data_IF_342978088277
#
_entry.id   IF_342978088277
#
_cell.length_a   1.000
_cell.length_b   1.000
_cell.length_c   1.000
_cell.angle_alpha   90.00
_cell.angle_beta   90.00
_cell.angle_gamma   90.00
#
_symmetry.space_group_name_H-M   'P 1'
#
loop_
_entity.id
_entity.type
_entity.pdbx_description
1 polymer ?
#
# COMPACT_ATOMS: atom_id res chain seq x y z
N UNK A 1 39.44 -18.54 -1.82
CA UNK A 1 38.02 -18.06 -3.48
C UNK A 1 37.07 -18.22 -3.62
N UNK A 2 36.47 -19.41 -3.32
CA UNK A 2 35.26 -19.83 -3.42
C UNK A 2 34.29 -18.87 -2.45
N UNK A 3 34.69 -19.25 -1.22
CA UNK A 3 34.03 -18.52 -0.20
C UNK A 3 33.64 -16.95 -0.64
N UNK A 4 34.51 -16.18 -1.33
CA UNK A 4 34.49 -14.66 -1.11
C UNK A 4 33.50 -14.56 -2.44
N UNK A 5 33.19 -15.64 -3.33
CA UNK A 5 31.69 -15.56 -4.41
C UNK A 5 30.61 -15.27 -3.89
N UNK A 6 30.23 -16.41 -2.44
CA UNK A 6 29.47 -16.26 -2.05
C UNK A 6 28.89 -15.18 -1.40
N UNK A 7 29.79 -13.97 -0.86
CA UNK A 7 29.63 -13.06 0.00
C UNK A 7 28.89 -11.60 -0.77
N UNK A 8 29.63 -11.82 -2.37
CA UNK A 8 29.26 -10.79 -3.26
C UNK A 8 27.98 -10.93 -3.67
N UNK A 9 27.42 -12.48 -3.76
CA UNK A 9 25.93 -12.67 -4.26
C UNK A 9 25.10 -12.33 -2.88
N UNK A 10 25.02 -12.63 -1.92
CA UNK A 10 24.33 -11.96 -0.25
C UNK A 10 24.19 -10.14 -0.42
N UNK A 11 24.91 -9.56 -1.29
CA UNK A 11 24.84 -7.92 -1.82
C UNK A 11 24.29 -7.62 -2.85
N UNK A 12 24.14 -8.56 -3.74
CA UNK A 12 23.20 -8.03 -4.99
C UNK A 12 21.34 -8.83 -5.01
N UNK A 13 21.17 -8.93 -3.66
CA UNK A 13 19.63 -9.16 -3.34
C UNK A 13 19.08 -7.99 -3.47
N UNK A 14 18.52 -7.19 -4.71
CA UNK A 14 17.90 -6.24 -4.92
C UNK A 14 16.90 -6.09 -3.94
N UNK A 15 16.71 -4.64 -3.02
CA UNK A 15 16.00 -4.51 -2.31
C UNK A 15 14.07 -4.01 -3.05
N UNK A 16 13.82 -4.80 -3.60
CA UNK A 16 12.07 -4.50 -3.95
C UNK A 16 12.06 -3.51 -3.00
N UNK A 17 12.10 -2.00 -3.73
CA UNK A 17 11.60 -1.02 -3.29
C UNK A 17 10.37 -0.49 -3.39
N UNK A 18 9.30 -1.00 -2.14
CA UNK A 18 8.41 -0.33 -2.14
C UNK A 18 8.07 1.06 -2.90
N UNK A 19 7.39 1.46 -3.79
CA UNK A 19 7.05 2.78 -3.96
C UNK A 19 5.62 3.05 -4.56
N UNK A 20 5.28 4.22 -3.61
CA UNK A 20 3.97 5.03 -3.80
C UNK A 20 4.04 5.62 -5.33
N UNK A 21 5.08 5.44 -5.82
CA UNK A 21 4.86 6.41 -7.35
C UNK A 21 4.65 4.83 -8.44
N UNK A 22 4.63 3.33 -8.21
CA UNK A 22 4.45 2.75 -9.03
C UNK A 22 2.72 1.70 -8.18
N UNK A 23 2.58 2.24 -7.13
CA UNK A 23 1.39 1.68 -6.22
C UNK A 23 1.53 0.39 -6.07
N UNK A 24 2.63 -0.47 -5.46
CA UNK A 24 3.44 -1.85 -5.65
C UNK A 24 3.73 -1.84 -4.57
N UNK A 25 3.51 -3.03 -3.89
CA UNK A 25 4.19 -3.47 -2.34
C UNK A 25 4.48 -2.35 -1.44
N UNK A 26 3.19 -1.62 -1.39
CA UNK A 26 3.57 -0.64 -0.67
C UNK A 26 2.51 -1.38 0.90
N UNK A 27 3.10 -0.36 2.28
CA UNK A 27 2.45 -0.50 3.31
C UNK A 27 1.18 -0.16 3.55
N UNK A 28 0.55 -0.18 4.65
CA UNK A 28 -1.03 0.62 5.07
C UNK A 28 -0.27 1.39 6.43
N UNK A 29 0.13 2.71 5.83
CA UNK A 29 0.23 4.19 6.97
C UNK A 29 -0.92 4.26 8.06
N UNK A 30 -1.64 5.20 7.59
CA UNK A 30 -2.92 5.50 8.25
C UNK A 30 -3.80 5.32 7.33
N UNK A 31 -5.47 4.74 8.28
CA UNK A 31 -6.47 4.27 7.80
C UNK A 31 -7.32 5.61 8.78
N UNK A 32 -8.11 5.85 7.48
CA UNK A 32 -9.32 6.91 8.47
C UNK A 32 -10.88 6.57 8.13
N UNK A 33 -11.20 6.28 9.32
CA UNK A 33 -12.56 5.52 9.44
C UNK A 33 -13.57 6.93 10.12
N UNK A 34 -14.87 7.16 9.33
CA UNK A 34 -16.20 8.27 10.10
C UNK A 34 -16.91 7.59 10.05
N UNK A 35 -17.40 7.77 10.83
CA UNK A 35 -19.10 7.25 11.77
C UNK A 35 -20.15 7.83 10.50
N UNK A 36 -20.65 6.47 10.36
CA UNK A 36 -21.74 6.68 9.18
C UNK A 36 -21.56 6.50 7.70
N UNK A 37 -19.96 6.59 7.41
CA UNK A 37 -18.79 6.47 5.93
C UNK A 37 -18.55 4.90 6.16
N UNK A 38 -17.85 4.61 7.33
CA UNK A 38 -16.82 3.67 7.43
C UNK A 38 -15.69 4.11 7.20
N UNK A 39 -15.04 3.00 6.01
CA UNK A 39 -13.43 3.49 5.62
C UNK A 39 -13.28 4.76 4.67
N UNK A 40 -12.89 5.81 4.83
CA UNK A 40 -12.91 6.88 4.23
C UNK A 40 -12.01 7.26 3.52
N UNK A 41 -10.96 7.00 3.83
CA UNK A 41 -9.04 7.14 3.31
C UNK A 41 -8.03 6.37 4.28
N UNK A 42 -6.96 5.88 3.16
CA UNK A 42 -5.81 5.28 3.50
C UNK A 42 -4.63 6.56 2.97
N UNK A 43 -3.60 6.79 4.22
CA UNK A 43 -1.98 6.95 3.44
C UNK A 43 -1.35 5.11 3.15
N UNK A 44 -0.52 5.68 2.29
CA UNK A 44 0.36 4.31 2.06
C UNK A 44 1.38 4.70 2.50
N UNK A 45 2.91 4.25 2.62
CA UNK A 45 4.16 3.84 2.90
C UNK A 45 4.79 3.24 1.97
N UNK A 46 5.97 3.81 1.72
CA UNK A 46 6.73 3.04 1.06
C UNK A 46 7.85 1.72 2.04
N UNK A 47 7.76 2.19 3.60
CA UNK A 47 8.39 1.11 4.54
C UNK A 47 7.19 1.59 5.87
N UNK A 48 7.24 0.17 6.76
CA UNK A 48 6.74 0.26 7.71
C UNK A 48 7.08 1.10 8.68
N UNK A 49 8.51 2.07 8.87
CA UNK A 49 9.20 2.87 9.94
C UNK A 49 8.71 3.72 8.99
N UNK A 50 8.35 4.48 8.14
CA UNK A 50 8.17 5.76 7.50
C UNK A 50 7.39 6.62 8.43
N UNK A 51 7.66 7.74 8.91
CA UNK A 51 6.97 8.54 9.70
C UNK A 51 5.51 9.94 8.58
N UNK A 52 6.14 9.75 7.27
CA UNK A 52 5.15 10.20 6.34
C UNK A 52 5.33 9.14 5.61
N UNK A 53 4.08 10.03 4.74
CA UNK A 53 3.63 8.54 3.38
C UNK A 53 2.95 9.27 2.20
N UNK A 54 2.25 8.51 1.60
CA UNK A 54 1.38 9.23 0.15
C UNK A 54 0.15 10.26 0.93
N UNK A 55 0.22 10.99 -0.32
CA UNK A 55 -1.33 11.49 0.28
C UNK A 55 -2.88 10.48 0.85
N UNK A 56 -3.56 11.34 1.03
CA UNK A 56 -4.72 10.22 0.81
C UNK A 56 -4.90 9.61 -0.26
N UNK A 57 -5.31 8.46 -0.02
CA UNK A 57 -6.38 8.20 -1.07
C UNK A 57 -8.05 7.67 -0.13
N UNK A 58 -8.78 7.99 -1.12
CA UNK A 58 -10.74 8.01 -1.09
C UNK A 58 -10.34 6.89 -1.10
N UNK A 59 -12.30 6.58 -0.88
CA UNK A 59 -12.79 5.01 -1.55
C UNK A 59 -14.44 5.61 -1.81
N UNK A 60 -14.40 6.61 -2.03
CA UNK A 60 -15.61 7.20 -2.84
C UNK A 60 -16.18 6.54 -4.15
N UNK A 61 -17.87 6.12 -3.92
CA UNK A 61 -18.18 5.61 -5.03
C UNK A 61 -18.60 3.91 -4.40
N UNK A 62 -17.36 3.77 -3.55
CA UNK A 62 -17.36 1.87 -2.70
C UNK A 62 -19.22 1.92 -1.64
N UNK A 63 -19.59 1.03 -2.18
CA UNK A 63 -20.90 0.62 -1.28
C UNK A 63 -20.75 0.67 -0.01
N UNK A 64 -21.55 0.25 1.26
CA UNK A 64 -20.74 0.42 2.44
C UNK A 64 -20.54 -1.37 2.77
N UNK A 65 -20.60 -2.01 2.36
CA UNK A 65 -20.55 -3.72 1.93
C UNK A 65 -19.06 -3.22 1.46
N UNK A 66 -18.74 -3.22 0.50
CA UNK A 66 -17.10 -3.34 -0.21
C UNK A 66 -16.26 -2.30 1.03
N UNK A 67 -16.79 -1.28 1.22
CA UNK A 67 -15.59 -0.68 2.44
C UNK A 67 -15.23 -1.33 3.62
N UNK A 68 -16.53 -1.89 4.26
CA UNK A 68 -16.55 -2.50 5.38
C UNK A 68 -15.07 -3.80 4.74
N UNK A 69 -15.45 -4.89 3.98
CA UNK A 69 -14.68 -5.59 3.44
C UNK A 69 -13.16 -5.38 3.18
N UNK A 70 -13.23 -4.30 2.58
CA UNK A 70 -11.55 -3.59 2.11
C UNK A 70 -11.19 -2.93 3.72
N UNK A 71 -11.43 -2.24 4.82
CA UNK A 71 -11.12 -2.26 5.80
C UNK A 71 -10.68 -3.34 6.60
N UNK A 72 -11.31 -4.66 6.42
CA UNK A 72 -11.00 -5.75 7.12
C UNK A 72 -9.68 -6.01 6.36
N UNK A 73 -9.24 -6.10 4.65
CA UNK A 73 -8.09 -6.40 4.14
C UNK A 73 -7.15 -5.37 4.77
N UNK A 74 -7.34 -4.05 4.85
CA UNK A 74 -6.64 -3.17 5.18
C UNK A 74 -5.99 -3.19 6.60
N UNK A 75 -6.52 -3.70 7.47
CA UNK A 75 -6.59 -3.86 8.80
C UNK A 75 -4.97 -4.77 8.97
N UNK A 76 -6.03 -6.00 7.91
CA UNK A 76 -5.06 -7.47 8.03
C UNK A 76 -3.65 -7.10 7.77
N UNK A 77 -3.55 -6.37 6.50
CA UNK A 77 -2.31 -6.16 6.17
C UNK A 77 -1.63 -4.94 6.74
N UNK A 78 -2.27 -4.27 7.67
CA UNK A 78 -0.86 -3.42 8.59
C UNK A 78 -0.96 -4.21 9.92
N UNK A 79 -1.62 -4.88 10.18
CA UNK A 79 -1.45 -5.80 11.24
C UNK A 79 -0.53 -6.33 11.38
N UNK A 80 -0.48 -7.30 10.14
CA UNK A 80 0.32 -8.43 9.71
C UNK A 80 2.18 -7.94 9.02
N UNK A 81 2.03 -6.58 9.02
CA UNK A 81 3.06 -6.15 8.13
C UNK A 81 3.21 -5.90 6.77
N UNK A 82 1.77 -6.69 5.74
CA UNK A 82 2.48 -6.99 4.99
C UNK A 82 1.82 -6.29 3.88
N UNK A 83 2.27 -6.04 2.64
CA UNK A 83 2.66 -5.28 2.06
C UNK A 83 0.72 -5.40 0.50
N UNK A 84 0.72 -4.25 0.07
CA UNK A 84 -0.19 -4.45 -0.92
C UNK A 84 0.11 -3.73 -2.25
N UNK A 85 -0.98 -4.20 -3.00
CA UNK A 85 -0.93 -3.18 -4.37
C UNK A 85 -2.54 -2.08 -4.42
N UNK A 86 -2.31 -0.81 -5.38
CA UNK A 86 -3.49 -0.31 -5.34
C UNK A 86 -3.88 0.11 -6.40
N UNK A 87 -4.95 -0.08 -6.97
CA UNK A 87 -4.90 1.03 -8.58
C UNK A 87 -5.80 1.60 -8.11
N UNK A 88 -5.35 3.02 -8.60
CA UNK A 88 -6.54 4.35 -8.43
C UNK A 88 -6.89 4.86 -9.72
N UNK A 89 -7.91 5.58 -9.94
CA UNK A 89 -8.85 6.26 -10.83
C UNK A 89 -7.95 7.04 -11.62
N UNK A 90 -6.83 7.42 -11.65
CA UNK A 90 -5.91 8.06 -11.99
C UNK A 90 -5.36 7.79 -13.27
N UNK A 91 -5.06 8.75 -14.61
CA UNK A 91 -5.22 7.66 -15.54
C UNK A 91 -3.46 6.65 -15.92
N UNK A 92 -2.74 7.09 -15.22
CA UNK A 92 -1.40 5.89 -14.74
C UNK A 92 -1.28 4.66 -14.01
N UNK A 93 -2.86 4.67 -13.20
CA UNK A 93 -3.54 3.82 -12.36
C UNK A 93 -2.20 4.09 -11.28
N UNK A 94 -1.87 4.79 -10.84
CA UNK A 94 -1.05 5.57 -9.34
C UNK A 94 -1.25 6.65 -9.13
N UNK A 95 -2.51 7.32 -8.55
CA UNK A 95 -1.92 8.66 -8.31
C UNK A 95 -1.48 9.18 -7.09
N UNK A 96 -0.86 8.26 -5.57
CA UNK A 96 -0.89 8.55 -4.65
C UNK A 96 0.12 9.55 -3.94
N UNK A 97 1.36 10.29 -5.55
CA UNK A 97 1.80 11.23 -4.97
C UNK A 97 1.07 12.70 -5.71
N UNK A 98 -0.41 12.50 -6.17
CA UNK A 98 -0.99 13.34 -5.97
C UNK A 98 -1.78 13.37 -5.14
N UNK A 99 -2.84 14.64 -4.57
CA UNK A 99 -3.66 15.00 -3.47
C UNK A 99 -5.12 14.98 -4.11
N UNK A 100 -5.86 14.30 -3.01
CA UNK A 100 -7.64 13.37 -3.36
C UNK A 100 -7.16 12.65 -4.22
N UNK A 101 -6.67 11.53 -4.14
CA UNK A 101 -6.70 10.29 -5.27
C UNK A 101 -7.58 9.29 -5.09
N UNK A 102 -8.78 8.62 -5.78
CA UNK A 102 -9.97 7.98 -5.74
C UNK A 102 -9.18 6.28 -5.54
N UNK A 103 -8.97 5.63 -5.15
CA UNK A 103 -9.03 4.43 -5.10
C UNK A 103 -10.12 3.34 -5.84
N UNK A 104 -9.48 2.33 -6.72
CA UNK A 104 -10.35 1.95 -7.53
C UNK A 104 -10.29 0.67 -6.96
N UNK A 105 -9.00 -0.16 -6.55
CA UNK A 105 -9.03 -1.34 -5.91
C UNK A 105 -7.72 -1.59 -5.13
N UNK A 106 -7.54 -2.24 -4.31
CA UNK A 106 -6.29 -3.24 -3.09
C UNK A 106 -6.49 -4.04 -3.18
N UNK A 107 -5.69 -5.03 -3.18
CA UNK A 107 -5.26 -6.43 -2.71
C UNK A 107 -3.63 -6.74 -2.33
N UNK A 108 -3.91 -7.73 -1.94
CA UNK A 108 -2.67 -8.15 -0.59
C UNK A 108 -1.79 -9.09 -2.23
N UNK A 109 -0.47 -8.43 -1.82
CA UNK A 109 0.76 -9.06 -2.69
C UNK A 109 0.80 -10.15 -2.53
N UNK A 110 1.29 -11.60 -3.03
CA UNK A 110 1.80 -12.66 -2.39
C UNK A 110 2.87 -12.97 -1.43
N UNK A 111 3.98 -12.24 -1.81
CA UNK A 111 5.02 -12.10 -0.69
C UNK A 111 4.64 -10.50 0.26
N UNK A 112 5.04 -11.37 1.92
CA UNK A 112 5.32 -10.22 2.78
C UNK A 112 6.04 -9.30 2.71
#
# INVERSE_FOLDING_TARGET
MKKIIALILLTLSGVANASTTDCKDIYIGRIWVEKGYGLRAVVYLNHPGNTSGSYWSFFDGWSADERKEVLSLLMTAKASGHRVNVVTENTDQCGLQASGTQTKAVYLTTNP
#
